data_IF_047655492479
#
_entry.id   IF_047655492479
#
_cell.length_a   1.000
_cell.length_b   1.000
_cell.length_c   1.000
_cell.angle_alpha   90.00
_cell.angle_beta   90.00
_cell.angle_gamma   90.00
#
_symmetry.space_group_name_H-M   'P 1'
#
loop_
_entity.id
_entity.type
_entity.pdbx_description
1 polymer ?
#
# COMPACT_ATOMS: atom_id res chain seq x y z
N UNK A 1 6.50 36.66 15.13
CA UNK A 1 7.40 36.97 13.63
C UNK A 1 7.56 35.80 12.76
N UNK A 2 7.15 35.85 11.43
CA UNK A 2 7.55 36.72 10.39
C UNK A 2 6.01 36.78 9.43
N UNK A 3 5.60 37.80 9.04
CA UNK A 3 4.89 37.50 7.65
C UNK A 3 5.60 37.96 6.93
N UNK A 4 5.88 36.51 5.71
CA UNK A 4 6.32 36.93 4.67
C UNK A 4 5.55 37.59 3.16
N UNK A 5 6.81 38.50 2.91
CA UNK A 5 5.96 38.95 1.44
C UNK A 5 5.04 38.19 0.93
N UNK A 6 3.80 39.24 0.55
CA UNK A 6 2.74 38.39 0.03
C UNK A 6 3.06 38.29 -1.80
N UNK A 7 4.21 38.51 -2.00
CA UNK A 7 4.06 38.59 -3.69
C UNK A 7 5.13 37.49 -3.30
N UNK A 8 6.11 36.98 -2.66
CA UNK A 8 6.63 35.24 -2.17
C UNK A 8 5.79 34.24 -1.89
N UNK A 9 4.40 35.07 -0.89
CA UNK A 9 3.51 34.11 -0.71
C UNK A 9 2.50 33.37 -1.96
N UNK A 10 2.52 34.33 -3.23
CA UNK A 10 1.93 33.85 -4.33
C UNK A 10 2.67 33.14 -5.10
N UNK A 11 4.11 33.11 -5.23
CA UNK A 11 5.21 32.59 -5.98
C UNK A 11 4.67 30.91 -5.98
N UNK A 12 5.01 31.09 -3.72
CA UNK A 12 4.91 29.79 -3.46
C UNK A 12 4.09 28.75 -3.85
N UNK A 13 2.46 29.80 -3.72
CA UNK A 13 1.22 29.00 -3.75
C UNK A 13 1.18 28.30 -5.52
N UNK A 14 1.71 29.53 -6.42
CA UNK A 14 2.02 28.70 -7.80
C UNK A 14 3.31 27.80 -8.16
N UNK A 15 4.18 27.57 -7.33
CA UNK A 15 4.91 26.41 -7.49
C UNK A 15 4.62 25.24 -6.47
N UNK A 16 3.57 25.25 -5.70
CA UNK A 16 2.99 23.96 -4.53
C UNK A 16 1.89 23.74 -5.56
N UNK A 17 0.65 24.29 -6.51
CA UNK A 17 0.64 24.09 -7.45
C UNK A 17 0.86 23.03 -8.82
N UNK A 18 2.23 23.59 -8.65
CA UNK A 18 2.76 22.88 -9.81
C UNK A 18 3.10 21.62 -9.75
N UNK A 19 3.95 21.18 -8.89
CA UNK A 19 3.89 20.34 -7.86
C UNK A 19 3.02 19.10 -7.65
N UNK A 20 1.57 19.50 -7.14
CA UNK A 20 0.85 18.76 -6.68
C UNK A 20 -0.12 18.10 -8.03
N UNK A 21 0.40 19.06 -9.33
CA UNK A 21 -0.27 18.34 -10.67
C UNK A 21 0.57 17.42 -10.77
N UNK A 22 2.22 17.74 -10.65
CA UNK A 22 3.74 16.57 -10.96
C UNK A 22 3.37 15.33 -10.02
N UNK A 23 2.78 15.36 -9.14
CA UNK A 23 2.45 14.44 -7.97
C UNK A 23 1.31 13.66 -8.98
N UNK A 24 0.30 14.07 -9.04
CA UNK A 24 -0.76 13.37 -9.58
C UNK A 24 -0.93 12.70 -11.32
N UNK A 25 0.41 13.42 -12.03
CA UNK A 25 0.75 12.75 -12.87
C UNK A 25 1.76 11.29 -12.84
N UNK A 26 2.81 11.53 -11.69
CA UNK A 26 3.47 10.56 -11.10
C UNK A 26 2.61 9.36 -10.59
N UNK A 27 1.26 9.56 -9.86
CA UNK A 27 0.42 8.55 -9.78
C UNK A 27 -0.09 8.12 -11.00
N UNK A 28 -0.81 7.91 -12.16
CA UNK A 28 -0.89 7.92 -13.19
C UNK A 28 -0.23 7.29 -13.57
N UNK A 29 1.55 7.77 -14.19
CA UNK A 29 2.02 7.49 -14.55
C UNK A 29 2.59 6.17 -13.80
N UNK A 30 2.89 6.04 -12.51
CA UNK A 30 3.10 4.58 -12.27
C UNK A 30 1.95 3.36 -12.09
N UNK A 31 0.82 3.61 -12.22
CA UNK A 31 -0.22 2.93 -12.67
C UNK A 31 -0.14 2.17 -13.56
N UNK A 32 0.79 2.45 -14.84
CA UNK A 32 1.00 2.22 -16.07
C UNK A 32 2.18 1.95 -16.53
N UNK A 33 2.71 1.55 -15.21
CA UNK A 33 4.47 1.02 -15.37
C UNK A 33 4.57 -0.36 -14.66
N UNK A 34 4.86 -1.67 -15.20
CA UNK A 34 4.60 -2.80 -14.70
C UNK A 34 5.54 -2.96 -13.72
N UNK A 35 5.41 -4.26 -12.53
CA UNK A 35 6.55 -4.15 -11.50
C UNK A 35 6.25 -3.26 -10.33
N UNK A 36 7.61 -2.80 -9.86
CA UNK A 36 7.83 -1.97 -8.69
C UNK A 36 6.80 -0.76 -8.79
N UNK A 37 6.84 -0.17 -10.12
CA UNK A 37 6.40 1.42 -9.97
C UNK A 37 4.79 1.44 -9.42
N UNK A 38 4.07 0.24 -9.99
CA UNK A 38 2.94 0.16 -9.78
C UNK A 38 2.33 -0.56 -8.66
N UNK A 39 3.58 -1.55 -7.59
CA UNK A 39 3.06 -2.26 -6.76
C UNK A 39 3.60 -0.98 -5.83
N UNK A 40 4.85 0.36 -5.82
CA UNK A 40 4.69 1.43 -4.92
C UNK A 40 3.51 2.19 -5.04
N UNK A 41 2.69 2.44 -5.99
CA UNK A 41 1.89 3.22 -6.65
C UNK A 41 0.73 3.11 -5.71
N UNK A 42 -0.02 1.91 -5.71
CA UNK A 42 -0.27 1.21 -4.62
C UNK A 42 -0.75 1.19 -3.58
N UNK A 43 0.55 1.04 -3.39
CA UNK A 43 0.69 1.35 -1.49
C UNK A 43 1.05 2.64 -0.87
N UNK A 44 0.95 3.55 -1.74
CA UNK A 44 1.09 4.94 -1.40
C UNK A 44 -0.45 5.00 -1.45
N UNK A 45 -1.24 4.85 -2.42
CA UNK A 45 -2.74 4.99 -2.50
C UNK A 45 -3.48 4.35 -0.83
N UNK A 46 -3.32 3.11 -0.49
CA UNK A 46 -3.36 2.63 0.64
C UNK A 46 -3.26 3.29 2.03
N UNK A 47 -1.74 3.53 2.01
CA UNK A 47 -1.39 4.36 2.84
C UNK A 47 -2.06 5.77 3.35
N UNK A 48 -1.89 6.67 2.00
CA UNK A 48 -2.97 7.93 1.80
C UNK A 48 -4.23 7.86 2.34
N UNK A 49 -5.46 6.57 2.19
CA UNK A 49 -6.59 6.14 2.18
C UNK A 49 -6.66 6.16 3.94
N UNK A 50 -5.80 5.84 4.24
CA UNK A 50 -5.45 5.15 5.99
C UNK A 50 -5.55 6.23 6.44
N UNK A 51 -4.08 7.05 6.19
CA UNK A 51 -4.20 8.60 6.28
C UNK A 51 -5.53 9.91 6.73
N UNK A 52 -5.85 9.82 5.54
CA UNK A 52 -6.81 10.24 5.43
C UNK A 52 -8.03 10.12 6.06
N UNK A 53 -7.85 8.77 6.34
CA UNK A 53 -9.19 8.30 7.22
C UNK A 53 -9.17 8.48 8.50
N UNK A 54 -8.09 8.65 9.25
CA UNK A 54 -7.32 9.00 10.41
C UNK A 54 -7.53 7.95 11.48
N UNK A 55 -7.69 6.66 11.10
CA UNK A 55 -8.28 5.14 11.24
C UNK A 55 -6.75 5.24 12.16
N UNK A 56 -6.69 4.98 13.35
CA UNK A 56 -5.66 4.43 14.68
C UNK A 56 -6.57 2.87 15.08
N UNK A 57 -7.65 2.18 14.63
CA UNK A 57 -7.89 0.93 15.32
C UNK A 57 -6.85 0.46 15.06
N UNK A 58 -6.99 -1.32 15.64
CA UNK A 58 -6.16 -2.16 15.77
C UNK A 58 -5.94 -2.76 14.24
N UNK A 59 -6.31 -2.60 13.31
CA UNK A 59 -6.37 -2.96 12.40
C UNK A 59 -6.10 -2.14 11.19
N UNK A 60 -5.92 -1.01 11.00
CA UNK A 60 -5.24 0.04 10.28
C UNK A 60 -3.98 -0.09 10.72
N UNK A 61 -3.49 -0.59 12.25
CA UNK A 61 -2.02 -0.73 12.78
C UNK A 61 -1.37 -1.84 11.92
N UNK A 62 -2.11 -3.21 12.14
CA UNK A 62 -1.71 -4.21 11.05
C UNK A 62 -1.43 -3.88 9.37
N UNK A 63 -2.51 -3.76 8.84
CA UNK A 63 -2.56 -3.08 7.65
C UNK A 63 -0.98 -1.86 7.19
N UNK A 64 -1.14 -0.58 8.26
CA UNK A 64 0.15 0.10 8.16
C UNK A 64 1.49 -0.87 8.22
N UNK A 65 1.59 -2.07 9.22
CA UNK A 65 2.57 -2.74 9.17
C UNK A 65 3.01 -3.67 7.97
N UNK A 66 1.89 -4.21 7.50
CA UNK A 66 2.72 -4.50 6.22
C UNK A 66 2.69 -3.64 5.04
N UNK A 67 2.24 -2.83 5.01
CA UNK A 67 2.52 -1.60 3.97
C UNK A 67 4.02 -1.50 4.34
N UNK A 68 4.85 -1.43 5.17
CA UNK A 68 6.18 -1.06 5.51
C UNK A 68 6.96 -1.74 5.74
N UNK A 69 6.56 -3.36 5.54
CA UNK A 69 7.20 -4.63 5.49
C UNK A 69 6.87 -5.31 3.90
N UNK A 70 5.93 -4.89 2.97
CA UNK A 70 5.99 -4.85 1.29
C UNK A 70 7.24 -3.76 0.81
N UNK A 71 6.93 -2.62 1.05
CA UNK A 71 7.89 -1.53 0.94
C UNK A 71 9.45 -2.15 1.18
N UNK A 72 9.57 -2.35 2.32
CA UNK A 72 11.01 -2.62 2.83
C UNK A 72 11.66 -4.34 2.22
N UNK A 73 10.44 -5.36 1.95
CA UNK A 73 11.38 -6.29 0.80
C UNK A 73 11.41 -5.96 -0.39
N UNK A 74 10.41 -5.45 -0.83
CA UNK A 74 10.42 -4.76 -2.43
C UNK A 74 11.21 -4.06 -3.11
N UNK A 75 12.01 -2.96 -1.80
CA UNK A 75 13.72 -2.68 -2.00
C UNK A 75 14.51 -3.30 -1.82
N UNK A 76 14.50 -4.63 -1.11
CA UNK A 76 15.66 -4.81 -0.46
C UNK A 76 16.60 -4.77 1.16
N UNK A 77 15.81 -3.31 1.12
CA UNK A 77 16.72 -2.69 2.50
C UNK A 77 17.42 -3.42 3.47
N UNK A 78 16.58 -4.71 4.08
CA UNK A 78 17.35 -5.90 4.65
C UNK A 78 18.40 -6.48 4.12
N UNK A 79 18.29 -6.70 2.68
CA UNK A 79 19.77 -7.75 2.32
C UNK A 79 21.00 -7.29 2.23
N UNK A 80 21.78 -8.23 3.19
CA UNK A 80 23.12 -8.39 3.36
C UNK A 80 23.21 -7.31 4.78
N UNK A 81 21.98 -7.39 5.89
CA UNK A 81 22.50 -6.73 7.01
C UNK A 81 22.41 -8.20 7.69
N UNK A 82 22.71 -8.24 8.89
CA UNK A 82 23.17 -9.38 10.01
C UNK A 82 21.29 -9.88 10.38
N UNK A 83 21.39 -10.45 10.54
CA UNK A 83 19.61 -11.24 11.24
C UNK A 83 19.22 -11.11 9.89
N UNK A 84 18.90 -10.46 8.61
CA UNK A 84 18.09 -10.47 7.81
C UNK A 84 17.55 -11.53 6.97
N UNK A 85 18.53 -12.51 6.64
CA UNK A 85 18.59 -13.83 5.70
C UNK A 85 18.55 -14.97 6.93
N UNK A 86 17.46 -15.93 6.25
CA UNK A 86 17.62 -17.31 7.42
C UNK A 86 16.49 -17.48 7.48
N UNK A 87 16.32 -18.90 7.78
CA UNK A 87 15.00 -19.40 7.98
C UNK A 87 14.07 -19.06 9.52
N UNK A 88 15.16 -18.73 10.26
CA UNK A 88 14.54 -17.44 11.73
C UNK A 88 14.69 -15.86 11.31
N UNK A 89 15.34 -15.50 10.30
CA UNK A 89 15.69 -13.91 10.14
C UNK A 89 14.77 -13.06 9.89
N UNK A 90 14.51 -11.99 9.97
CA UNK A 90 13.47 -11.07 9.99
C UNK A 90 12.87 -11.22 7.95
N UNK A 91 13.89 -11.13 7.43
CA UNK A 91 12.71 -12.03 5.74
C UNK A 91 12.10 -13.06 6.05
N UNK A 92 12.05 -13.95 6.98
CA UNK A 92 11.03 -14.69 7.12
C UNK A 92 10.01 -14.70 7.72
N UNK A 93 10.20 -14.07 8.97
CA UNK A 93 9.70 -13.52 9.61
C UNK A 93 7.75 -12.41 8.81
N UNK A 94 9.09 -11.22 8.33
CA UNK A 94 8.57 -10.74 7.88
C UNK A 94 7.10 -11.41 6.85
N UNK A 95 7.58 -12.48 6.51
CA UNK A 95 6.66 -13.29 5.07
C UNK A 95 5.03 -13.85 6.06
N UNK A 96 5.58 -14.14 7.42
CA UNK A 96 4.62 -15.01 8.25
C UNK A 96 3.35 -13.18 8.50
N UNK A 97 3.98 -12.11 8.82
CA UNK A 97 3.11 -11.30 8.82
C UNK A 97 2.61 -10.91 7.64
N UNK A 98 3.32 -11.00 6.53
CA UNK A 98 2.41 -10.76 5.12
C UNK A 98 1.30 -11.50 4.69
N UNK A 99 1.34 -12.76 5.56
CA UNK A 99 0.59 -14.09 5.11
C UNK A 99 -0.63 -13.91 5.66
N UNK A 100 -0.27 -13.30 7.81
CA UNK A 100 -1.31 -13.50 8.35
C UNK A 100 -1.62 -12.57 9.46
N UNK A 101 -1.82 -11.22 9.24
CA UNK A 101 -1.95 -10.43 9.57
C UNK A 101 -2.78 -8.95 9.12
N UNK A 102 -3.15 -7.84 9.46
CA UNK A 102 -3.99 -7.38 8.71
C UNK A 102 -5.61 -7.36 8.41
N UNK A 103 -6.17 -6.51 8.29
CA UNK A 103 -7.19 -6.90 8.05
C UNK A 103 -7.89 -8.51 7.26
N UNK A 104 -8.59 -8.85 8.21
CA UNK A 104 -9.33 -9.81 7.35
C UNK A 104 -8.43 -11.22 7.06
N UNK A 105 -6.91 -11.13 7.62
CA UNK A 105 -5.72 -12.03 7.14
C UNK A 105 -5.50 -13.01 7.99
N UNK A 106 -6.19 -12.93 9.30
CA UNK A 106 -5.39 -13.55 10.37
C UNK A 106 -5.46 -14.85 9.99
N UNK A 107 -4.49 -15.83 10.59
CA UNK A 107 -4.46 -17.26 10.66
C UNK A 107 -3.19 -17.78 11.28
N UNK A 108 -3.44 -18.97 11.45
CA UNK A 108 -2.80 -20.02 12.17
C UNK A 108 -1.09 -20.83 11.45
N UNK A 109 -0.38 -20.20 10.79
CA UNK A 109 0.90 -20.89 10.17
C UNK A 109 1.99 -21.19 10.72
N UNK A 110 2.30 -22.33 10.76
CA UNK A 110 3.73 -22.70 10.96
C UNK A 110 4.10 -22.19 12.84
N UNK A 111 3.20 -22.13 13.63
CA UNK A 111 3.21 -21.86 14.94
C UNK A 111 2.71 -20.24 15.28
N UNK A 112 2.37 -19.56 14.28
CA UNK A 112 2.01 -17.81 14.74
C UNK A 112 0.97 -17.96 14.55
N UNK A 113 0.97 -16.98 15.69
CA UNK A 113 -0.34 -16.50 16.52
C UNK A 113 -0.24 -15.09 16.89
N UNK A 114 -1.39 -14.61 17.20
CA UNK A 114 -1.26 -13.69 17.69
C UNK A 114 -0.23 -13.24 19.38
N UNK A 115 0.45 -14.10 19.77
CA UNK A 115 1.76 -14.13 20.88
C UNK A 115 2.55 -13.90 20.11
N UNK A 116 2.76 -15.20 18.86
CA UNK A 116 4.04 -15.10 18.16
C UNK A 116 4.45 -13.44 17.60
N UNK A 117 3.61 -13.03 16.60
CA UNK A 117 3.39 -11.63 16.28
C UNK A 117 3.69 -10.47 17.35
N UNK A 118 3.47 -10.52 18.23
CA UNK A 118 3.53 -9.59 19.46
C UNK A 118 4.93 -9.72 19.60
N UNK A 119 5.68 -11.22 20.36
CA UNK A 119 6.69 -11.14 20.19
C UNK A 119 7.75 -10.73 19.00
N UNK A 120 7.25 -11.19 18.15
CA UNK A 120 8.27 -10.35 16.96
C UNK A 120 8.64 -9.13 16.60
N UNK A 121 7.10 -8.44 16.34
CA UNK A 121 6.62 -7.02 15.67
C UNK A 121 8.06 -6.37 15.98
N UNK A 122 8.36 -6.02 17.43
CA UNK A 122 9.27 -4.77 17.80
C UNK A 122 10.46 -5.32 17.20
N UNK A 123 11.24 -6.13 17.22
CA UNK A 123 12.29 -6.20 16.57
C UNK A 123 12.13 -6.43 15.05
N UNK A 124 11.20 -6.57 14.61
CA UNK A 124 11.27 -6.19 13.04
C UNK A 124 11.20 -4.50 12.92
N UNK A 125 10.07 -4.27 13.17
CA UNK A 125 9.64 -2.63 13.43
C UNK A 125 10.98 -1.82 13.78
N UNK A 126 11.91 -2.37 14.65
CA UNK A 126 13.03 -1.87 14.80
C UNK A 126 14.18 -1.73 13.78
N UNK A 127 14.31 -2.75 13.38
CA UNK A 127 15.02 -3.21 12.30
C UNK A 127 14.72 -2.44 10.82
N UNK A 128 13.47 -2.49 10.40
CA UNK A 128 12.50 -1.73 9.26
C UNK A 128 13.29 -0.54 9.48
N UNK A 129 12.99 0.45 10.36
CA UNK A 129 13.52 2.03 10.72
C UNK A 129 14.89 2.12 10.71
N UNK A 130 15.72 1.16 11.07
CA UNK A 130 17.21 1.40 11.52
C UNK A 130 17.87 1.12 10.02
N UNK A 131 16.76 0.42 8.97
CA UNK A 131 17.23 0.11 7.81
C UNK A 131 16.85 0.84 6.17
N UNK A 132 15.59 1.18 6.39
CA UNK A 132 14.97 2.36 5.74
C UNK A 132 15.54 3.42 5.61
N UNK A 133 15.80 4.11 4.51
CA UNK A 133 15.85 5.23 4.01
C UNK A 133 15.27 6.08 4.66
N UNK A 134 15.61 7.35 4.90
CA UNK A 134 14.36 8.74 5.48
C UNK A 134 14.28 9.10 3.67
N UNK A 135 12.73 9.10 4.18
CA UNK A 135 11.88 9.27 2.54
C UNK A 135 11.39 8.41 1.85
N UNK A 136 12.04 6.86 2.43
CA UNK A 136 11.59 5.78 2.13
C UNK A 136 9.18 5.77 2.65
N UNK A 137 9.01 5.18 1.51
CA UNK A 137 7.49 5.07 1.98
C UNK A 137 7.59 4.17 3.65
N UNK A 138 8.56 3.26 3.36
CA UNK A 138 9.02 2.02 4.43
C UNK A 138 8.74 3.25 5.99
N UNK A 139 9.41 4.33 5.67
CA UNK A 139 9.74 5.15 6.93
C UNK A 139 8.98 6.14 7.30
N UNK A 140 8.31 6.81 6.01
CA UNK A 140 6.84 7.17 6.48
C UNK A 140 5.84 6.47 7.38
N UNK A 141 5.43 5.67 6.76
CA UNK A 141 4.77 4.71 7.35
C UNK A 141 5.14 4.23 9.04
N UNK A 142 6.04 3.89 9.42
CA UNK A 142 6.61 3.89 10.45
C UNK A 142 6.73 5.23 11.56
N UNK A 143 6.99 5.98 10.57
CA UNK A 143 7.57 7.50 11.59
C UNK A 143 5.69 7.58 11.74
N UNK A 144 4.89 7.87 10.88
CA UNK A 144 3.28 7.98 10.91
C UNK A 144 2.78 6.99 12.25
N UNK A 145 3.04 5.65 12.24
CA UNK A 145 2.45 4.69 13.20
C UNK A 145 2.92 5.81 14.46
N UNK A 146 4.35 5.55 14.53
CA UNK A 146 4.66 6.07 16.17
C UNK A 146 4.29 7.62 16.33
N UNK A 147 3.86 8.47 15.14
CA UNK A 147 3.65 9.69 15.87
C UNK A 147 2.01 10.04 16.12
N UNK A 148 1.15 8.81 15.62
CA UNK A 148 -0.03 8.97 15.00
C UNK A 148 -1.14 7.91 16.02
N UNK A 149 -0.13 6.68 15.65
CA UNK A 149 -0.94 5.40 16.31
C UNK A 149 -0.67 5.17 17.33
N UNK A 150 0.63 5.25 18.21
CA UNK A 150 0.94 4.70 19.36
C UNK A 150 2.09 3.85 19.06
N UNK A 151 2.77 4.02 17.64
CA UNK A 151 4.26 2.91 17.56
C UNK A 151 3.50 1.48 17.70
N UNK A 152 5.36 1.11 17.56
CA UNK A 152 5.26 -0.12 18.38
C UNK A 152 4.50 -0.88 19.14
N UNK A 153 4.64 -0.21 19.99
CA UNK A 153 3.71 -0.67 21.86
C UNK A 153 2.09 -0.73 21.08
N UNK A 154 1.20 0.19 20.33
CA UNK A 154 -0.11 0.09 20.26
C UNK A 154 0.28 -1.61 19.16
N UNK A 155 1.12 -1.74 18.47
CA UNK A 155 0.81 -2.55 17.31
C UNK A 155 0.91 -3.90 18.18
N UNK A 156 1.78 -3.82 19.00
CA UNK A 156 2.21 -5.23 19.79
C UNK A 156 1.20 -5.47 20.59
N UNK A 157 0.33 -4.74 21.05
CA UNK A 157 -0.79 -4.59 22.35
C UNK A 157 -1.66 -5.32 21.71
N UNK A 158 -1.65 -5.03 20.19
CA UNK A 158 -3.10 -5.14 18.93
C UNK A 158 -2.62 -6.83 19.21
N UNK A 159 -1.84 -7.44 18.56
CA UNK A 159 -1.66 -9.12 18.58
C UNK A 159 -2.33 -9.19 19.60
N UNK A 160 -1.09 -8.91 20.95
CA UNK A 160 -1.38 -9.80 22.37
C UNK A 160 -3.01 -9.87 22.41
N UNK A 161 -4.14 -8.86 22.52
CA UNK A 161 -5.24 -8.78 22.95
C UNK A 161 -6.52 -9.11 21.95
N UNK A 162 -5.83 -8.83 20.79
CA UNK A 162 -7.40 -8.21 19.61
C UNK A 162 -7.08 -9.30 18.39
N UNK A 163 -5.86 -10.38 18.62
CA UNK A 163 -5.49 -11.00 16.76
C UNK A 163 -6.83 -12.03 16.43
N UNK A 164 -7.28 -13.13 17.90
CA UNK A 164 -8.17 -13.57 17.64
C UNK A 164 -9.59 -13.29 17.83
N UNK A 165 -10.17 -11.74 17.63
CA UNK A 165 -11.63 -11.67 17.47
C UNK A 165 -12.33 -11.22 16.41
N UNK A 166 -13.23 -11.09 16.72
CA UNK A 166 -14.18 -11.54 15.28
C UNK A 166 -14.46 -10.25 14.40
N UNK A 167 -14.33 -10.91 13.35
CA UNK A 167 -13.87 -9.36 12.45
C UNK A 167 -12.38 -9.54 11.86
N UNK A 168 -11.37 -10.79 12.59
CA UNK A 168 -9.77 -10.78 12.26
C UNK A 168 -10.13 -11.65 10.55
N UNK A 169 -10.66 -12.29 10.62
CA UNK A 169 -10.88 -13.47 9.94
C UNK A 169 -11.62 -13.50 8.76
N UNK A 170 -11.43 -12.84 7.31
CA UNK A 170 -12.34 -12.95 6.07
C UNK A 170 -13.08 -13.80 5.23
N UNK A 171 -12.32 -14.87 5.82
CA UNK A 171 -13.03 -16.52 5.53
C UNK A 171 -14.59 -16.98 6.51
N UNK A 172 -14.32 -16.07 7.71
CA UNK A 172 -15.34 -16.47 8.72
C UNK A 172 -16.76 -15.76 8.25
N UNK A 173 -17.69 -16.86 8.25
CA UNK A 173 -19.08 -16.04 7.75
C UNK A 173 -19.81 -15.10 8.31
N UNK A 174 -19.92 -13.93 7.57
CA UNK A 174 -20.67 -12.85 7.55
C UNK A 174 -19.97 -11.79 8.18
N UNK A 175 -18.11 -11.99 7.70
CA UNK A 175 -17.10 -11.45 7.22
C UNK A 175 -17.98 -10.17 6.85
N UNK A 176 -17.70 -8.77 6.92
CA UNK A 176 -17.68 -7.39 6.49
C UNK A 176 -16.74 -6.09 6.80
N UNK A 177 -15.42 -6.77 7.01
CA UNK A 177 -14.49 -5.52 7.53
C UNK A 177 -14.01 -5.27 5.89
N UNK A 178 -12.70 -4.88 5.97
CA UNK A 178 -11.65 -4.70 4.77
C UNK A 178 -10.82 -5.75 4.56
N UNK A 179 -9.65 -5.43 3.54
CA UNK A 179 -8.97 -6.59 3.42
C UNK A 179 -7.50 -5.90 3.57
N UNK A 180 -6.79 -6.99 3.73
CA UNK A 180 -5.32 -6.65 3.89
C UNK A 180 -4.84 -6.13 2.78
N UNK A 181 -3.64 -5.14 3.07
CA UNK A 181 -2.70 -4.60 1.83
C UNK A 181 -2.02 -5.98 0.89
N UNK A 182 -1.91 -7.03 1.86
CA UNK A 182 -1.62 -8.31 1.00
C UNK A 182 -2.49 -8.57 0.47
N UNK A 183 -3.78 -9.18 0.61
CA UNK A 183 -4.67 -9.82 -0.25
C UNK A 183 -5.19 -8.36 -1.22
N UNK A 184 -5.25 -7.07 -1.10
CA UNK A 184 -5.46 -6.38 -2.07
C UNK A 184 -5.17 -6.34 -2.84
N UNK A 185 -3.22 -6.31 -2.78
CA UNK A 185 -2.42 -6.62 -4.08
C UNK A 185 -2.73 -8.09 -4.59
N UNK A 186 -2.88 -8.87 -4.27
CA UNK A 186 -3.30 -10.51 -4.89
C UNK A 186 -4.23 -9.84 -5.59
N UNK A 187 -5.59 -9.61 -4.93
CA UNK A 187 -6.49 -9.36 -5.74
C UNK A 187 -6.44 -8.31 -7.23
N UNK A 188 -5.58 -7.29 -6.56
CA UNK A 188 -5.78 -6.54 -7.87
C UNK A 188 -4.59 -7.00 -8.97
N UNK A 189 -3.86 -7.81 -8.67
CA UNK A 189 -2.54 -8.49 -9.69
C UNK A 189 -3.55 -9.57 -10.69
N UNK A 190 -4.67 -10.15 -9.78
CA UNK A 190 -5.01 -11.21 -10.29
C UNK A 190 -5.77 -10.75 -11.67
N UNK A 191 -6.87 -9.58 -10.76
CA UNK A 191 -7.98 -8.58 -11.87
C UNK A 191 -7.34 -7.71 -13.34
N UNK A 192 -5.94 -7.83 -12.60
CA UNK A 192 -5.05 -6.81 -14.39
C UNK A 192 -4.84 -8.19 -14.97
N UNK A 193 -4.87 -8.63 -14.92
CA UNK A 193 -4.43 -10.30 -15.79
C UNK A 193 -4.91 -10.40 -16.73
N UNK A 194 -6.50 -10.57 -16.26
CA UNK A 194 -7.82 -10.79 -17.27
C UNK A 194 -8.51 -9.18 -17.36
N UNK A 195 -8.59 -8.29 -17.04
CA UNK A 195 -8.81 -7.00 -17.37
C UNK A 195 -7.73 -6.21 -17.16
N UNK A 196 -6.90 -5.44 -18.11
CA UNK A 196 -5.93 -4.53 -17.78
C UNK A 196 -6.13 -3.17 -17.98
N UNK A 197 -7.38 -3.36 -18.53
CA UNK A 197 -7.94 -2.05 -19.14
C UNK A 197 -8.98 -1.43 -17.91
N UNK A 198 -8.70 -1.25 -16.91
CA UNK A 198 -9.56 -0.03 -15.59
C UNK A 198 -9.75 1.09 -15.77
N UNK A 199 -10.56 1.23 -15.32
CA UNK A 199 -10.75 2.85 -15.03
C UNK A 199 -10.18 3.15 -13.61
N UNK A 200 -9.83 4.38 -13.97
CA UNK A 200 -8.93 4.43 -12.24
C UNK A 200 -10.04 4.38 -11.12
N UNK A 201 -10.85 4.69 -10.84
CA UNK A 201 -11.41 4.00 -10.27
C UNK A 201 -11.83 3.20 -9.29
N UNK A 202 -11.78 2.14 -10.17
CA UNK A 202 -11.78 1.04 -10.07
C UNK A 202 -10.71 0.35 -8.82
N UNK A 203 -9.33 0.96 -9.61
CA UNK A 203 -8.37 0.19 -8.89
C UNK A 203 -8.28 0.91 -7.45
N UNK A 204 -9.37 2.33 -7.36
CA UNK A 204 -8.87 2.81 -6.06
C UNK A 204 -9.89 2.36 -5.26
N UNK A 205 -10.99 1.55 -5.77
CA UNK A 205 -11.61 0.32 -4.97
C UNK A 205 -11.15 -0.69 -4.89
N UNK A 206 -10.40 -1.41 -5.72
CA UNK A 206 -9.71 -2.26 -5.00
C UNK A 206 -8.69 -2.36 -3.78
N UNK A 207 -8.04 -1.22 -4.07
CA UNK A 207 -7.07 -0.56 -2.52
C UNK A 207 -7.63 -0.23 -1.41
N UNK A 208 -9.77 0.28 -1.40
CA UNK A 208 -9.90 1.01 -0.46
C UNK A 208 -11.28 0.95 0.29
N UNK A 209 -11.70 -0.32 -0.90
CA UNK A 209 -13.28 -0.71 -0.67
C UNK A 209 -13.12 -1.70 0.31
N UNK A 210 -14.49 -1.34 1.13
CA UNK A 210 -14.61 -2.55 2.05
C UNK A 210 -14.91 -3.98 1.50
N UNK A 211 -14.72 -5.54 2.13
CA UNK A 211 -15.12 -6.62 0.97
C UNK A 211 -16.26 -6.96 0.63
N UNK A 212 -17.10 -6.35 1.00
CA UNK A 212 -18.38 -6.25 0.19
C UNK A 212 -18.72 -5.77 -0.74
N UNK A 213 -17.97 -4.16 -1.17
CA UNK A 213 -18.27 -3.89 -2.41
C UNK A 213 -17.11 -4.66 -3.51
N UNK A 214 -16.23 -5.39 -2.66
CA UNK A 214 -15.06 -5.87 -3.67
C UNK A 214 -15.86 -7.27 -4.44
N UNK A 215 -16.74 -8.04 -3.38
CA UNK A 215 -17.09 -8.82 -3.79
C UNK A 215 -18.36 -9.28 -5.01
N UNK A 216 -18.97 -7.51 -4.89
CA UNK A 216 -20.50 -7.47 -5.70
C UNK A 216 -19.62 -7.26 -6.88
N UNK A 217 -18.46 -6.45 -6.89
CA UNK A 217 -17.93 -5.99 -8.15
C UNK A 217 -17.13 -7.22 -8.63
N UNK A 218 -16.65 -8.03 -8.27
CA UNK A 218 -16.22 -9.49 -8.70
C UNK A 218 -17.22 -10.39 -8.99
N UNK A 219 -18.57 -10.49 -8.39
CA UNK A 219 -19.15 -10.81 -8.78
C UNK A 219 -19.85 -10.48 -10.13
N UNK A 220 -20.24 -9.48 -10.21
CA UNK A 220 -20.37 -8.62 -11.59
C UNK A 220 -19.92 -8.55 -12.53
N UNK A 221 -18.39 -8.45 -12.97
CA UNK A 221 -17.30 -8.82 -14.03
C UNK A 221 -16.73 -9.95 -14.30
N UNK A 222 -16.92 -10.85 -13.28
CA UNK A 222 -16.66 -12.61 -13.49
C UNK A 222 -16.99 -13.34 -13.20
N UNK A 223 -17.31 -14.79 -12.68
CA UNK A 223 -17.39 -15.76 -12.81
C UNK A 223 -17.55 -16.33 -11.40
N UNK A 224 -17.11 -15.79 -10.57
CA UNK A 224 -16.97 -15.58 -9.22
C UNK A 224 -17.53 -15.08 -8.07
N UNK A 225 -17.80 -16.01 -7.14
CA UNK A 225 -19.26 -15.28 -6.12
C UNK A 225 -18.64 -14.28 -5.09
N UNK A 226 -17.33 -14.36 -4.97
CA UNK A 226 -16.60 -13.30 -4.24
C UNK A 226 -15.18 -12.83 -4.59
N UNK A 227 -14.59 -11.70 -3.87
CA UNK A 227 -13.27 -11.69 -4.15
C UNK A 227 -12.77 -12.62 -3.77
N UNK A 228 -12.01 -13.09 -2.14
CA UNK A 228 -11.44 -13.90 -1.94
C UNK A 228 -11.69 -15.33 -2.69
N UNK A 229 -12.76 -15.97 -3.19
CA UNK A 229 -13.14 -16.87 -3.87
C UNK A 229 -11.72 -17.03 -5.30
N UNK A 230 -11.79 -15.33 -5.88
CA UNK A 230 -11.44 -14.83 -7.03
C UNK A 230 -9.78 -15.33 -6.52
N UNK A 231 -9.44 -14.50 -5.34
CA UNK A 231 -7.75 -14.88 -4.94
C UNK A 231 -7.55 -15.81 -5.29
N UNK A 232 -8.22 -16.80 -4.59
CA UNK A 232 -7.51 -18.71 -4.30
C UNK A 232 -7.54 -19.46 -5.91
N UNK A 233 -8.36 -18.80 -6.75
CA UNK A 233 -8.38 -19.61 -8.26
C UNK A 233 -6.99 -18.56 -9.18
N UNK A 234 -6.87 -17.23 -8.79
CA UNK A 234 -6.23 -16.30 -9.83
C UNK A 234 -4.91 -15.84 -8.94
N UNK A 235 -4.22 -16.67 -7.77
CA UNK A 235 -2.93 -16.03 -7.27
C UNK A 235 -1.84 -16.34 -7.94
N UNK A 236 -1.71 -16.83 -9.35
CA UNK A 236 -0.76 -16.94 -10.19
C UNK A 236 0.28 -18.17 -9.86
N UNK A 237 -0.32 -18.97 -8.61
CA UNK A 237 0.43 -19.94 -8.31
C UNK A 237 -0.16 -21.27 -8.89
N UNK A 238 1.06 -22.34 -9.31
CA UNK A 238 0.94 -23.72 -10.03
C UNK A 238 1.53 -24.58 -9.48
N UNK A 239 2.00 -25.95 -9.49
CA UNK A 239 1.52 -27.36 -8.67
C UNK A 239 0.73 -27.42 -7.39
N UNK A 240 1.32 -28.45 -6.91
CA UNK A 240 0.43 -29.08 -5.73
C UNK A 240 1.99 -29.73 -4.30
N UNK A 241 1.44 -30.04 -3.36
CA UNK A 241 2.42 -30.47 -2.58
C UNK A 241 1.08 -31.63 -1.87
N UNK A 242 1.65 -32.23 -0.31
CA UNK A 242 0.84 -33.06 0.28
C UNK A 242 -0.76 -32.73 0.55
N UNK A 243 -0.74 -31.59 0.69
CA UNK A 243 -1.60 -30.27 1.39
C UNK A 243 -2.49 -29.96 0.13
N UNK A 244 -2.73 -30.33 -0.89
CA UNK A 244 -3.51 -29.86 -1.88
C UNK A 244 -2.60 -28.60 -2.85
N UNK A 245 -3.41 -27.51 -3.89
CA UNK A 245 -2.74 -26.96 -4.79
C UNK A 245 -1.60 -26.14 -3.92
N UNK A 246 -0.65 -25.46 -4.26
CA UNK A 246 0.15 -24.58 -3.67
C UNK A 246 -0.85 -23.03 -4.17
N UNK A 247 -0.56 -22.57 -3.31
CA UNK A 247 -1.15 -20.86 -3.33
C UNK A 247 -1.78 -20.89 -1.99
N UNK A 248 -3.14 -19.28 -2.24
CA UNK A 248 -3.86 -19.06 -1.28
C UNK A 248 -5.01 -19.85 -1.25
N UNK A 249 -5.40 -20.35 0.20
CA UNK A 249 -6.76 -21.61 0.03
C UNK A 249 -7.51 -21.21 1.60
N UNK A 250 -8.71 -21.62 1.66
CA UNK A 250 -9.44 -21.34 3.04
C UNK A 250 -9.21 -22.73 3.87
N UNK A 251 -8.61 -22.74 5.33
CA UNK A 251 -8.79 -23.57 5.88
C UNK A 251 -9.29 -23.40 6.96
N UNK A 252 -10.00 -24.98 8.00
CA UNK A 252 -10.69 -24.43 9.60
C UNK A 252 -9.33 -24.59 10.07
N UNK A 253 -9.25 -23.93 11.10
CA UNK A 253 -8.11 -23.79 12.10
C UNK A 253 -8.75 -22.81 13.43
N UNK A 254 -8.44 -23.45 14.23
CA UNK A 254 -9.03 -22.99 16.05
C UNK A 254 -10.66 -22.82 15.77
N UNK A 255 -11.44 -23.33 15.11
CA UNK A 255 -13.12 -22.78 15.08
C UNK A 255 -12.94 -21.28 14.39
N UNK A 256 -12.41 -21.34 13.79
CA UNK A 256 -12.31 -20.10 12.71
C UNK A 256 -12.14 -20.88 11.12
N UNK A 257 -12.87 -20.06 10.24
CA UNK A 257 -12.28 -20.05 8.67
C UNK A 257 -11.02 -19.22 8.58
N UNK A 258 -9.79 -19.70 7.98
CA UNK A 258 -8.65 -18.53 7.58
C UNK A 258 -8.34 -18.75 6.62
N UNK A 259 -7.91 -17.27 6.44
CA UNK A 259 -6.93 -17.83 4.65
C UNK A 259 -5.50 -18.07 5.10
N UNK A 260 -5.13 -19.03 4.40
CA UNK A 260 -3.77 -19.48 4.32
C UNK A 260 -3.04 -19.75 3.00
N UNK A 261 -1.68 -19.62 3.09
CA UNK A 261 -0.89 -20.16 2.23
C UNK A 261 -0.88 -21.26 2.01
N UNK A 262 -0.41 -22.40 0.87
CA UNK A 262 -0.01 -23.29 0.70
C UNK A 262 1.50 -23.49 0.78
N UNK A 263 2.47 -23.09 1.80
CA UNK A 263 3.57 -22.97 1.11
C UNK A 263 4.56 -22.90 2.72
N UNK A 264 5.83 -22.46 2.35
CA UNK A 264 6.44 -22.07 3.29
C UNK A 264 6.24 -20.31 4.37
N UNK A 265 5.47 -20.76 5.37
CA UNK A 265 5.22 -19.06 4.73
C UNK A 265 4.80 -18.08 3.56
N UNK A 266 4.22 -17.13 3.13
CA UNK A 266 4.12 -16.58 2.34
C UNK A 266 5.14 -16.77 1.28
N UNK A 267 4.72 -17.53 0.14
CA UNK A 267 6.23 -17.83 -0.72
C UNK A 267 7.18 -16.63 -0.89
N UNK A 268 8.16 -16.96 -0.40
CA UNK A 268 9.54 -15.69 -0.72
C UNK A 268 9.77 -15.01 -1.81
N UNK A 269 9.47 -16.50 -3.38
CA UNK A 269 9.38 -16.23 -4.85
C UNK A 269 7.71 -15.67 -5.43
N UNK A 270 6.87 -15.85 -4.71
CA UNK A 270 5.31 -15.38 -4.54
C UNK A 270 5.49 -13.78 -4.56
N UNK A 271 5.91 -13.70 -3.22
CA UNK A 271 6.01 -12.01 -2.85
C UNK A 271 7.13 -11.24 -3.72
N UNK A 272 8.29 -11.92 -4.00
CA UNK A 272 8.98 -11.66 -5.16
C UNK A 272 8.47 -11.45 -6.40
N UNK A 273 7.83 -12.22 -6.92
CA UNK A 273 7.19 -11.87 -8.53
C UNK A 273 6.09 -11.53 -8.16
N UNK A 274 5.24 -10.81 -7.57
CA UNK A 274 4.10 -10.06 -6.98
C UNK A 274 4.68 -8.40 -7.50
N UNK A 275 5.85 -8.04 -6.45
CA UNK A 275 6.18 -6.88 -6.92
C UNK A 275 7.26 -6.54 -8.42
N UNK A 276 7.97 -7.91 -9.02
CA UNK A 276 8.82 -7.65 -9.92
C UNK A 276 8.08 -7.24 -11.13
N UNK A 277 6.73 -8.21 -10.89
CA UNK A 277 6.10 -8.80 -12.37
C UNK A 277 4.53 -8.43 -11.86
N UNK A 278 4.50 -7.12 -11.17
CA UNK A 278 2.87 -6.30 -10.77
C UNK A 278 2.38 -6.34 -12.30
N UNK A 279 0.94 -6.77 -11.89
CA UNK A 279 0.30 -6.16 -13.76
C UNK A 279 0.62 -4.81 -14.06
N UNK A 280 0.68 -4.28 -15.48
CA UNK A 280 0.18 -2.79 -15.37
C UNK A 280 -1.51 -2.78 -15.81
N UNK A 281 -1.55 -1.38 -15.38
CA UNK A 281 -2.96 -1.23 -15.98
C UNK A 281 -2.49 -0.02 -17.39
N UNK A 282 -3.85 -0.94 -18.55
CA UNK A 282 -3.39 0.21 -19.54
C UNK A 282 -3.66 1.24 -19.33
N UNK A 283 -3.34 2.42 -19.83
CA UNK A 283 -3.99 3.58 -20.19
C UNK A 283 -5.35 3.79 -20.80
N UNK A 284 -6.85 4.27 -20.05
CA UNK A 284 -8.02 4.91 -21.15
C UNK A 284 -8.08 6.02 -21.41
N UNK A 285 -9.37 6.33 -22.09
CA UNK A 285 -9.25 7.43 -22.79
C UNK A 285 -9.66 8.44 -21.88
N UNK A 286 -9.77 8.42 -20.55
CA UNK A 286 -10.14 9.29 -19.60
C UNK A 286 -8.81 9.75 -18.68
N UNK A 287 -7.70 8.77 -18.95
CA UNK A 287 -6.64 8.88 -18.08
C UNK A 287 -5.62 10.22 -19.01
N UNK A 288 -5.90 9.31 -20.37
CA UNK A 288 -5.42 10.78 -21.60
C UNK A 288 -6.15 12.03 -21.83
N UNK A 289 -7.58 11.60 -21.78
CA UNK A 289 -7.82 13.06 -21.09
C UNK A 289 -7.54 13.70 -20.09
N UNK A 290 -7.47 13.00 -18.87
CA UNK A 290 -6.65 13.88 -17.64
C UNK A 290 -5.16 14.19 -17.77
N UNK A 291 -4.34 13.73 -18.18
CA UNK A 291 -3.15 13.96 -18.18
C UNK A 291 -2.96 15.02 -19.47
N UNK A 292 -3.75 15.11 -20.49
CA UNK A 292 -4.17 16.47 -21.16
C UNK A 292 -4.43 17.44 -20.18
N UNK A 293 -5.19 17.25 -19.42
CA UNK A 293 -5.67 18.40 -18.36
C UNK A 293 -4.77 18.91 -17.78
N UNK A 294 -4.26 18.00 -16.90
CA UNK A 294 -2.92 18.73 -16.05
C UNK A 294 -1.99 19.21 -16.63
N UNK A 295 -1.68 18.75 -17.86
CA UNK A 295 -0.63 19.09 -18.60
C UNK A 295 -1.34 20.58 -18.89
N UNK A 296 -2.22 21.09 -19.38
CA UNK A 296 -2.56 22.45 -19.75
C UNK A 296 -2.82 23.38 -18.19
N UNK A 297 -3.16 22.82 -17.29
CA UNK A 297 -3.04 23.07 -15.72
C UNK A 297 -1.75 23.82 -15.47
N UNK A 298 -1.12 22.58 -15.67
CA UNK A 298 0.47 23.06 -15.24
C UNK A 298 1.87 24.06 -16.47
N UNK A 299 1.39 24.26 -17.87
CA UNK A 299 1.44 25.49 -18.54
C UNK A 299 1.24 26.10 -17.87
N UNK A 300 0.01 26.55 -17.69
CA UNK A 300 -1.00 27.79 -16.87
C UNK A 300 -0.24 28.60 -15.77
N UNK A 301 -0.21 27.43 -15.02
CA UNK A 301 0.69 27.46 -13.71
C UNK A 301 1.88 28.44 -13.97
N UNK A 302 2.75 27.89 -14.46
CA UNK A 302 4.12 27.79 -14.94
C UNK A 302 4.05 28.92 -15.81
N UNK A 303 3.61 29.69 -16.93
CA UNK A 303 3.10 31.18 -17.25
C UNK A 303 3.13 31.97 -16.59
N UNK A 304 1.77 31.78 -15.66
CA UNK A 304 1.51 32.61 -14.57
C UNK A 304 3.01 33.32 -13.77
N UNK A 305 3.59 31.67 -12.92
CA UNK A 305 4.28 32.26 -12.23
C UNK A 305 5.89 33.17 -12.67
N UNK A 306 5.97 32.54 -13.77
CA UNK A 306 6.76 33.51 -14.95
C UNK A 306 6.57 35.41 -15.13
N UNK A 307 4.94 35.22 -15.33
CA UNK A 307 5.13 36.47 -15.50
C UNK A 307 5.17 37.07 -13.85
N UNK A 308 4.23 36.56 -13.48
CA UNK A 308 4.25 36.51 -11.58
C UNK A 308 5.88 37.64 -11.08
N UNK A 309 6.82 36.58 -10.97
CA UNK A 309 8.47 37.48 -11.04
C UNK A 309 9.25 37.66 -11.85
N UNK A 310 8.49 38.17 -13.31
CA UNK A 310 8.56 39.12 -13.76
C UNK A 310 8.30 40.73 -13.47
N UNK A 311 7.09 40.57 -12.74
CA UNK A 311 6.20 42.34 -12.63
C UNK A 311 6.85 42.24 -11.32
N UNK A 312 7.20 41.11 -10.19
CA UNK A 312 7.94 41.51 -8.65
C UNK A 312 9.15 41.91 -9.22
N UNK A 313 10.27 41.59 -10.19
CA UNK A 313 11.04 42.12 -10.54
C UNK A 313 11.17 43.61 -11.24
N UNK A 314 10.85 43.55 -11.74
CA UNK A 314 10.23 45.08 -12.58
C UNK A 314 9.36 46.40 -11.31
N UNK A 315 8.81 45.63 -10.35
CA UNK A 315 8.78 46.78 -9.71
C UNK A 315 10.20 47.24 -8.39
N UNK A 316 10.77 45.89 -8.31
CA UNK A 316 12.33 46.18 -7.64
C UNK A 316 12.88 47.12 -8.29
N UNK A 317 13.16 46.87 -9.45
CA UNK A 317 13.80 47.61 -10.54
C UNK A 317 13.24 49.10 -10.22
N UNK A 318 11.83 49.36 -10.14
CA UNK A 318 11.60 51.17 -10.16
C UNK A 318 11.68 51.68 -8.94
N UNK A 319 11.44 50.89 -7.95
CA UNK A 319 11.99 51.14 -6.59
C UNK A 319 13.67 51.80 -6.43
N UNK A 320 14.00 50.61 -7.10
CA UNK A 320 15.72 51.05 -6.86
C UNK A 320 16.13 52.54 -7.66
N UNK A 321 14.98 52.63 -9.07
CA UNK A 321 15.38 53.59 -9.44
C UNK A 321 14.82 54.72 -9.43
N UNK A 322 14.14 55.04 -7.72
CA UNK A 322 13.37 56.41 -7.55
C UNK A 322 13.85 56.48 -6.12
N UNK A 323 15.04 55.82 -5.58
CA UNK A 323 16.04 56.05 -4.58
C UNK A 323 17.34 56.52 -5.13
#
# INVERSE_FOLDING_TARGET
MAGGNPEDAIALLLAQGIEGYSKQLEIIKGWTTPGLPMFESAMAVMFDGIKKGGETSGYALEDLFQLAIMDFMSHGYGEGKPGYAGSNGFEAQMRHFLESTGSGSHGYHEGYNGSSFASECENIYKFMMDNSPEGSLCHEILTYMDDKCGGVSALKSQYQNNYDNAGGFVCDPGYSGDLSPMLRMALMAGYLEIEPKVEQSVIDMFLTAPINELDAYIAEHTSYPSAIDFVFDNDGQTGSNGAGDLGWREVTQHGHQVIDWNGDGLGAEYFKDMYTNFPQRELTDEDIKEINRIGDQVKMLQQTLKYWLSICRDEQMAIARNI
#
